data_IF_570837050569
#
_entry.id   IF_570837050569
#
_cell.length_a   1.000
_cell.length_b   1.000
_cell.length_c   1.000
_cell.angle_alpha   90.00
_cell.angle_beta   90.00
_cell.angle_gamma   90.00
#
_symmetry.space_group_name_H-M   'P 1'
#
loop_
_entity.id
_entity.type
_entity.pdbx_description
1 polymer ?
#
# COMPACT_ATOMS: atom_id res chain seq x y z
N UNK A 1 -18.41 18.07 0.85
CA UNK A 1 -18.05 16.66 0.49
C UNK A 1 -16.35 15.89 0.86
N UNK A 2 -16.25 14.76 0.80
CA UNK A 2 -14.91 14.25 1.17
C UNK A 2 -14.68 14.38 0.01
N UNK A 3 -13.02 14.61 0.34
CA UNK A 3 -11.90 14.64 -0.73
C UNK A 3 -11.88 13.29 -1.19
N UNK A 4 -12.52 12.59 -2.08
CA UNK A 4 -12.24 11.19 -2.71
C UNK A 4 -10.96 11.55 -3.27
N UNK A 5 -10.09 10.52 -1.68
CA UNK A 5 -8.58 10.67 -2.58
C UNK A 5 -8.47 9.26 -3.09
N UNK A 6 -7.68 9.37 -3.83
CA UNK A 6 -7.45 8.41 -5.52
C UNK A 6 -6.32 7.49 -4.84
N UNK A 7 -6.73 6.29 -4.40
CA UNK A 7 -5.82 5.06 -4.16
C UNK A 7 -4.91 4.21 -4.66
N UNK A 8 -3.76 4.06 -4.10
CA UNK A 8 -2.54 3.63 -4.81
C UNK A 8 -2.56 2.23 -4.39
N UNK A 9 -1.82 1.17 -5.06
CA UNK A 9 -1.53 0.14 -4.81
C UNK A 9 0.18 0.01 -4.29
N UNK A 10 -0.10 0.40 -2.98
CA UNK A 10 1.43 0.29 -2.52
C UNK A 10 2.24 -1.10 -2.76
N UNK A 11 2.16 -1.87 -3.09
CA UNK A 11 3.21 -3.14 -3.56
C UNK A 11 3.77 -2.66 -5.25
N UNK A 12 2.88 -2.03 -5.82
CA UNK A 12 3.20 -1.66 -6.73
C UNK A 12 4.00 -0.10 -6.84
N UNK A 13 4.24 0.62 -5.78
CA UNK A 13 4.82 1.68 -5.53
C UNK A 13 6.11 1.58 -4.93
N UNK A 14 5.97 0.36 -3.86
CA UNK A 14 7.08 -0.09 -3.03
C UNK A 14 7.53 -1.31 -3.50
N UNK A 15 7.81 -2.11 -4.73
CA UNK A 15 7.83 -3.21 -5.26
C UNK A 15 9.19 -4.26 -4.13
N UNK A 16 9.90 -3.31 -3.36
CA UNK A 16 11.22 -3.64 -2.42
C UNK A 16 10.23 -3.99 -1.07
N UNK A 17 9.34 -3.60 -0.69
CA UNK A 17 8.48 -3.52 0.26
C UNK A 17 7.61 -4.62 0.42
N UNK A 18 7.83 -6.08 1.22
CA UNK A 18 7.29 -7.02 1.99
C UNK A 18 6.35 -6.81 2.62
N UNK A 19 4.76 -6.79 1.96
CA UNK A 19 3.50 -6.85 2.65
C UNK A 19 3.24 -8.12 2.54
N UNK A 20 2.71 -8.65 3.66
CA UNK A 20 1.65 -10.01 3.84
C UNK A 20 0.26 -9.57 4.49
N UNK A 21 -0.48 -9.73 3.51
CA UNK A 21 -1.81 -9.33 3.72
C UNK A 21 -2.73 -10.34 4.66
N UNK A 22 -2.22 -10.73 5.93
CA UNK A 22 -2.28 -11.38 6.69
C UNK A 22 -4.18 -11.89 6.92
N UNK A 23 -5.22 -10.79 6.92
CA UNK A 23 -6.88 -10.87 6.68
C UNK A 23 -7.34 -11.28 5.12
N UNK A 24 -6.23 -11.59 3.89
CA UNK A 24 -6.47 -11.93 2.98
C UNK A 24 -6.37 -13.35 2.68
N UNK A 25 -5.54 -13.79 3.56
CA UNK A 25 -5.31 -15.64 3.58
C UNK A 25 -5.94 -16.36 4.69
N UNK A 26 -5.41 -17.69 4.98
CA UNK A 26 -5.73 -18.12 5.98
C UNK A 26 -4.77 -18.25 6.84
N UNK A 27 -3.45 -17.57 7.09
CA UNK A 27 -2.31 -17.13 7.68
C UNK A 27 -3.08 -16.11 8.64
N UNK A 28 -4.31 -15.75 9.45
CA UNK A 28 -4.74 -15.27 10.74
C UNK A 28 -4.85 -16.01 11.76
N UNK A 29 -5.58 -15.38 13.07
CA UNK A 29 -6.10 -15.77 13.81
C UNK A 29 -7.41 -16.54 13.34
N UNK A 30 -7.97 -15.99 12.56
CA UNK A 30 -9.45 -16.95 12.56
C UNK A 30 -9.27 -18.37 11.28
N UNK A 31 -8.24 -18.25 10.42
CA UNK A 31 -7.63 -19.50 10.00
C UNK A 31 -8.19 -19.70 9.02
N UNK A 32 -9.15 -18.42 8.23
CA UNK A 32 -9.75 -18.16 7.25
C UNK A 32 -9.62 -16.66 7.09
N UNK A 33 -9.59 -16.63 5.02
CA UNK A 33 -9.71 -14.99 4.69
C UNK A 33 -10.87 -14.73 4.85
N UNK A 34 -10.23 -12.91 5.47
CA UNK A 34 -11.63 -12.71 6.13
C UNK A 34 -11.87 -11.28 4.67
N UNK A 35 -10.81 -10.91 4.20
CA UNK A 35 -11.29 -10.40 2.59
C UNK A 35 -12.12 -10.88 1.84
N UNK A 36 -13.22 -11.11 1.04
CA UNK A 36 -13.82 -11.76 0.10
C UNK A 36 -13.22 -12.14 -0.99
N UNK A 37 -12.51 -10.23 -1.72
CA UNK A 37 -12.05 -10.31 -3.27
C UNK A 37 -10.30 -10.39 -2.95
N UNK A 38 -9.50 -9.95 -4.36
CA UNK A 38 -8.05 -9.81 -3.82
C UNK A 38 -7.83 -8.71 -3.48
N UNK A 39 -7.17 -8.98 -2.60
CA UNK A 39 -7.53 -7.34 -1.99
C UNK A 39 -5.35 -6.58 -2.13
N UNK A 40 -5.62 -5.34 -2.57
CA UNK A 40 -4.28 -4.86 -2.84
C UNK A 40 -4.64 -3.73 -1.30
N UNK A 41 -3.28 -3.41 -1.37
CA UNK A 41 -3.45 -2.56 0.37
C UNK A 41 -2.93 -1.09 -0.78
N UNK A 42 -4.08 -0.19 -0.51
CA UNK A 42 -4.16 1.08 -1.07
C UNK A 42 -3.56 1.86 0.22
N UNK A 43 -3.29 2.99 -0.32
CA UNK A 43 -3.28 4.09 0.22
C UNK A 43 -3.69 5.43 -0.21
N UNK A 44 -4.14 6.33 0.61
CA UNK A 44 -4.54 7.64 -0.17
C UNK A 44 -3.29 8.45 -0.87
N UNK A 45 -3.43 8.80 -1.98
CA UNK A 45 -2.46 9.41 -2.85
C UNK A 45 -1.58 10.32 -2.17
N UNK A 46 -0.44 10.43 -1.41
CA UNK A 46 -0.24 11.88 -1.02
C UNK A 46 -0.05 13.22 -1.65
N UNK A 47 -0.52 14.21 -1.12
CA UNK A 47 -0.31 15.38 -2.49
C UNK A 47 1.11 15.85 -3.03
N UNK A 48 1.13 16.22 -4.07
CA UNK A 48 2.58 16.36 -5.37
C UNK A 48 3.67 16.64 -4.29
N UNK A 49 3.62 17.66 -3.81
CA UNK A 49 4.84 18.08 -2.40
C UNK A 49 5.70 16.54 -2.26
N UNK A 50 4.65 16.01 -1.60
CA UNK A 50 5.58 14.36 -1.10
C UNK A 50 5.68 13.45 -2.07
N UNK A 51 5.96 13.26 -3.21
CA UNK A 51 5.75 12.52 -4.49
C UNK A 51 7.01 12.89 -4.98
N UNK A 52 7.53 14.31 -4.84
CA UNK A 52 9.18 14.58 -5.37
C UNK A 52 10.02 14.16 -4.23
N UNK A 53 9.12 14.13 -3.12
CA UNK A 53 10.93 13.53 -1.87
C UNK A 53 11.06 12.19 -2.28
N UNK A 54 9.75 11.21 -2.88
CA UNK A 54 10.27 10.03 -2.58
C UNK A 54 10.50 9.25 -4.01
N UNK A 55 11.19 10.54 -5.17
CA UNK A 55 11.54 10.43 -6.24
C UNK A 55 13.06 10.57 -6.24
N UNK A 56 13.70 11.06 -5.64
CA UNK A 56 15.14 11.26 -5.10
C UNK A 56 14.98 9.93 -4.81
N UNK A 57 16.60 9.58 -5.25
CA UNK A 57 17.76 8.69 -4.43
C UNK A 57 17.81 9.67 -3.29
N UNK A 58 18.19 8.99 -2.49
CA UNK A 58 19.52 9.79 -1.44
C UNK A 58 20.78 9.26 -2.03
N UNK A 59 21.73 10.23 -2.11
CA UNK A 59 23.27 10.38 -2.49
C UNK A 59 23.46 9.42 -1.21
N UNK A 60 24.20 8.49 -1.29
CA UNK A 60 25.22 7.86 -0.44
C UNK A 60 26.36 9.26 -0.19
N UNK A 61 26.25 8.94 1.62
CA UNK A 61 27.73 9.69 2.15
C UNK A 61 28.70 9.41 1.49
#
# INVERSE_FOLDING_TARGET
>A
MPEESELIDVARMFPELHIDLKYATADNLTGRPIYQERCVCCIPMPPPRWRNRLASPRSPD
#
